data_IF_496359857789
#
_entry.id   IF_496359857789
#
_cell.length_a   1.000
_cell.length_b   1.000
_cell.length_c   1.000
_cell.angle_alpha   90.00
_cell.angle_beta   90.00
_cell.angle_gamma   90.00
#
_symmetry.space_group_name_H-M   'P 1'
#
loop_
_entity.id
_entity.type
_entity.pdbx_description
1 polymer ?
#
# COMPACT_ATOMS: atom_id res chain seq x y z
N UNK A 1 -18.23 -11.99 -1.42
CA UNK A 1 -19.10 -10.49 -1.50
C UNK A 1 -18.44 -9.76 -2.47
N UNK A 2 -18.74 -9.95 -3.60
CA UNK A 2 -18.40 -8.64 -4.36
C UNK A 2 -18.72 -7.42 -3.93
N UNK A 3 -17.26 -6.79 -4.60
CA UNK A 3 -17.01 -5.20 -4.39
C UNK A 3 -17.53 -4.27 -5.21
N UNK A 4 -18.87 -3.29 -4.77
CA UNK A 4 -19.40 -2.62 -5.57
C UNK A 4 -18.22 -1.73 -6.37
N UNK A 5 -18.94 -2.09 -8.02
CA UNK A 5 -18.01 -0.84 -8.86
C UNK A 5 -17.23 0.36 -8.10
N UNK A 6 -18.39 1.35 -7.77
CA UNK A 6 -18.04 2.53 -7.46
C UNK A 6 -16.96 2.39 -6.06
N UNK A 7 -16.35 1.64 -5.59
CA UNK A 7 -15.58 0.77 -4.70
C UNK A 7 -14.06 0.51 -5.15
N UNK A 8 -14.03 0.94 -6.45
CA UNK A 8 -12.78 -0.17 -7.46
C UNK A 8 -12.55 1.22 -8.26
N UNK A 9 -10.92 1.46 -8.66
CA UNK A 9 -10.77 2.08 -10.04
C UNK A 9 -9.58 1.38 -10.51
N UNK A 10 -9.33 1.94 -11.23
CA UNK A 10 -8.14 1.51 -12.33
C UNK A 10 -7.53 2.46 -13.05
N UNK A 11 -5.69 2.73 -12.51
CA UNK A 11 -5.25 3.75 -13.34
C UNK A 11 -4.07 3.21 -14.32
N UNK A 12 -3.32 3.34 -14.87
CA UNK A 12 -2.45 3.71 -15.74
C UNK A 12 -1.29 4.53 -15.68
N UNK A 13 0.28 3.97 -14.92
CA UNK A 13 1.05 4.70 -14.67
C UNK A 13 1.71 4.22 -16.14
N UNK A 14 3.11 5.81 -16.61
CA UNK A 14 3.92 5.15 -17.39
C UNK A 14 5.16 4.66 -17.45
N UNK A 15 5.85 5.54 -15.65
CA UNK A 15 6.95 5.00 -15.48
C UNK A 15 6.88 5.29 -13.61
N UNK A 16 7.91 4.65 -13.24
CA UNK A 16 8.07 5.02 -11.48
C UNK A 16 7.67 6.30 -11.22
N UNK A 17 8.02 7.41 -11.67
CA UNK A 17 7.75 8.48 -11.76
C UNK A 17 6.11 9.07 -11.47
N UNK A 18 5.71 9.05 -12.59
CA UNK A 18 4.00 8.67 -12.09
C UNK A 18 3.02 7.70 -11.51
N UNK A 19 3.92 6.73 -11.41
CA UNK A 19 3.46 5.89 -9.63
C UNK A 19 3.85 6.22 -8.29
N UNK A 20 5.05 7.05 -7.92
CA UNK A 20 5.18 7.74 -6.83
C UNK A 20 4.05 8.99 -7.01
N UNK A 21 3.86 10.08 -8.35
CA UNK A 21 2.67 10.96 -8.19
C UNK A 21 1.35 10.46 -7.75
N UNK A 22 0.84 9.11 -8.37
CA UNK A 22 -0.10 8.47 -7.97
C UNK A 22 -0.50 8.18 -6.30
N UNK A 23 0.27 7.76 -5.76
CA UNK A 23 0.72 7.77 -4.49
C UNK A 23 0.68 8.61 -3.32
N UNK A 24 1.44 9.53 -4.33
CA UNK A 24 0.99 10.84 -3.34
C UNK A 24 -0.12 11.33 -2.90
N UNK A 25 -1.11 11.23 -4.26
CA UNK A 25 -2.52 11.81 -4.01
C UNK A 25 -2.87 11.00 -3.58
N UNK A 26 -2.77 9.69 -3.30
CA UNK A 26 -3.66 9.01 -2.19
C UNK A 26 -3.22 9.05 -0.84
N UNK A 27 -2.03 9.91 -0.64
CA UNK A 27 -1.59 9.63 0.49
C UNK A 27 -2.57 11.09 1.26
N UNK A 28 -3.23 12.07 0.40
CA UNK A 28 -4.02 12.86 1.16
C UNK A 28 -5.33 12.72 1.68
N UNK A 29 -5.50 11.51 1.76
CA UNK A 29 -6.82 10.55 2.26
C UNK A 29 -6.10 9.89 3.24
N UNK A 30 -4.84 9.60 3.50
CA UNK A 30 -4.82 9.00 4.83
C UNK A 30 -5.32 9.74 6.22
N UNK A 31 -5.93 8.54 6.58
CA UNK A 31 -6.27 9.14 8.33
C UNK A 31 -5.75 7.61 9.51
N UNK A 32 -4.98 8.04 10.77
CA UNK A 32 -5.01 7.18 11.42
C UNK A 32 -5.64 5.96 11.76
N UNK A 33 -4.94 4.47 11.58
CA UNK A 33 -5.22 3.02 11.46
C UNK A 33 -6.02 3.01 10.34
N UNK A 34 -5.45 3.53 9.09
CA UNK A 34 -5.43 3.31 8.04
C UNK A 34 -4.52 2.18 7.28
N UNK A 35 -5.32 1.13 6.77
CA UNK A 35 -4.50 0.02 6.47
C UNK A 35 -3.98 -0.28 4.88
N UNK A 36 -3.26 -0.10 4.07
CA UNK A 36 -3.13 -0.49 2.83
C UNK A 36 -2.40 -1.78 2.03
N UNK A 37 -3.19 -2.58 1.55
CA UNK A 37 -2.05 -3.52 1.45
C UNK A 37 -1.81 -3.53 -0.27
N UNK A 38 -0.44 -4.00 -0.48
CA UNK A 38 -0.12 -3.54 -1.71
C UNK A 38 0.23 -4.57 -2.24
N UNK A 39 -0.41 -5.21 -3.63
CA UNK A 39 -0.19 -6.28 -3.95
C UNK A 39 0.53 -6.37 -5.22
N UNK A 40 1.51 -7.12 -5.87
CA UNK A 40 2.17 -7.52 -7.00
C UNK A 40 3.33 -7.96 -6.75
N UNK A 41 3.69 -8.95 -8.78
CA UNK A 41 4.82 -9.55 -8.29
C UNK A 41 6.21 -9.08 -7.95
N UNK A 42 7.43 -9.33 -7.87
CA UNK A 42 8.64 -8.71 -7.67
C UNK A 42 8.87 -7.90 -8.70
N UNK A 43 9.47 -6.78 -8.31
CA UNK A 43 9.84 -5.78 -9.06
C UNK A 43 8.38 -4.91 -9.68
N UNK A 44 7.51 -4.79 -9.23
CA UNK A 44 6.08 -4.48 -10.09
C UNK A 44 6.51 -3.07 -9.61
N UNK A 45 6.96 -2.61 -8.62
CA UNK A 45 6.85 -1.57 -8.26
C UNK A 45 6.26 -1.10 -6.88
N UNK A 46 5.77 -1.35 -6.21
CA UNK A 46 5.74 -1.31 -4.68
C UNK A 46 6.62 -0.58 -3.89
N UNK A 47 7.76 -0.61 -4.28
CA UNK A 47 8.70 0.37 -3.46
C UNK A 47 8.73 1.82 -3.77
N UNK A 48 8.08 1.65 -5.35
CA UNK A 48 8.02 3.11 -6.00
C UNK A 48 6.45 3.60 -5.30
N UNK A 49 5.57 2.78 -5.30
CA UNK A 49 4.31 2.94 -4.70
C UNK A 49 4.80 4.08 -3.00
N UNK A 50 5.34 2.78 -2.37
CA UNK A 50 5.40 3.48 -0.80
C UNK A 50 6.19 4.70 -0.99
N UNK A 51 7.18 4.91 -1.75
CA UNK A 51 8.05 5.94 -2.03
C UNK A 51 7.18 7.03 -2.00
N UNK A 52 6.21 7.41 -2.73
CA UNK A 52 5.37 8.40 -3.21
C UNK A 52 4.68 8.35 -2.57
N UNK A 53 3.81 7.53 -2.06
CA UNK A 53 2.85 7.61 -0.28
C UNK A 53 3.82 8.12 0.87
N UNK A 54 4.47 7.56 0.64
CA UNK A 54 5.52 8.45 2.05
C UNK A 54 5.82 10.25 2.08
N UNK A 55 6.00 10.46 0.53
CA UNK A 55 6.17 11.60 0.20
C UNK A 55 5.33 12.91 0.25
N UNK A 56 3.81 11.99 -0.10
CA UNK A 56 2.76 12.66 0.34
C UNK A 56 2.03 12.66 1.63
N UNK A 57 3.00 11.68 2.79
CA UNK A 57 2.47 12.37 4.12
C UNK A 57 3.78 13.06 4.51
N UNK A 58 4.59 13.59 3.67
CA UNK A 58 5.76 14.51 3.85
C UNK A 58 6.77 13.74 5.12
N UNK A 59 6.69 12.42 4.29
CA UNK A 59 8.01 11.54 5.06
C UNK A 59 9.38 12.11 4.39
N UNK A 60 10.28 12.70 4.94
CA UNK A 60 11.71 13.25 4.20
C UNK A 60 12.77 11.96 4.38
N UNK A 61 12.98 10.91 4.78
CA UNK A 61 13.29 10.03 5.01
C UNK A 61 13.50 8.99 3.73
N UNK A 62 14.23 8.91 3.45
CA UNK A 62 14.17 7.52 2.19
C UNK A 62 14.04 6.59 2.86
N UNK A 63 13.08 6.12 1.71
CA UNK A 63 11.90 4.72 2.11
C UNK A 63 12.57 3.81 1.16
N UNK A 64 12.48 2.63 1.67
CA UNK A 64 13.25 1.57 1.47
C UNK A 64 12.42 0.40 1.77
N UNK A 65 12.11 -1.12 0.91
CA UNK A 65 11.63 -2.38 1.30
C UNK A 65 12.51 -2.11 2.42
N UNK A 66 11.56 -2.77 4.01
CA UNK A 66 12.04 -3.21 5.31
C UNK A 66 12.29 -4.85 4.78
N UNK A 67 12.83 -5.34 3.91
CA UNK A 67 12.82 -6.65 3.76
C UNK A 67 13.45 -8.04 4.95
N UNK A 68 14.81 -6.89 5.60
CA UNK A 68 15.23 -7.65 6.43
C UNK A 68 14.72 -7.40 7.89
N UNK A 69 13.96 -6.74 8.00
CA UNK A 69 13.43 -6.48 9.39
C UNK A 69 11.87 -6.37 9.76
N UNK A 70 11.25 -6.80 8.59
CA UNK A 70 9.56 -6.83 8.23
C UNK A 70 8.97 -5.78 8.41
N UNK A 71 9.59 -4.14 9.22
CA UNK A 71 8.55 -3.22 9.40
C UNK A 71 9.81 -2.18 9.81
N UNK A 72 9.42 -0.65 9.03
CA UNK A 72 10.31 0.30 8.94
C UNK A 72 9.16 1.48 9.34
N UNK A 73 8.91 2.70 10.32
CA UNK A 73 8.56 3.13 10.92
C UNK A 73 9.33 4.70 10.37
N UNK A 74 8.40 5.63 9.63
CA UNK A 74 8.81 6.73 9.10
C UNK A 74 7.60 7.46 10.02
N UNK A 75 8.39 9.15 10.11
CA UNK A 75 7.78 10.72 10.58
C UNK A 75 7.12 11.28 8.98
N UNK A 76 6.06 11.30 9.28
CA UNK A 76 5.16 12.42 8.56
C UNK A 76 4.41 13.11 8.99
N UNK A 77 3.06 13.82 8.71
CA UNK A 77 2.13 14.65 9.05
C UNK A 77 1.38 13.21 10.12
N UNK A 78 1.53 11.75 9.39
CA UNK A 78 0.83 10.39 10.29
C UNK A 78 2.36 9.83 10.24
N UNK A 79 2.78 8.90 11.33
CA UNK A 79 3.49 7.89 11.35
C UNK A 79 3.09 6.99 10.46
N UNK A 80 4.01 6.68 9.51
CA UNK A 80 3.56 5.45 8.16
C UNK A 80 4.83 4.12 8.59
N UNK A 81 3.91 3.20 9.17
CA UNK A 81 4.20 2.11 9.03
C UNK A 81 4.28 1.31 8.03
N UNK A 82 5.89 1.10 7.23
CA UNK A 82 5.99 0.01 6.15
C UNK A 82 6.08 -1.51 6.68
N UNK A 83 5.21 -2.50 6.09
CA UNK A 83 6.04 -4.03 6.51
C UNK A 83 6.09 -4.45 5.42
N UNK A 84 7.00 -5.27 4.83
CA UNK A 84 7.19 -6.52 4.10
C UNK A 84 7.01 -7.55 4.51
N UNK A 85 6.13 -8.63 4.17
CA UNK A 85 5.76 -9.99 4.52
C UNK A 85 6.78 -11.22 4.07
N UNK A 86 7.12 -10.48 2.44
CA UNK A 86 8.46 -11.53 1.45
C UNK A 86 8.81 -13.06 2.01
N UNK A 87 9.41 -12.39 3.60
CA UNK A 87 10.55 -13.36 3.70
C UNK A 87 9.55 -14.09 4.87
N UNK A 88 8.51 -14.19 5.60
CA UNK A 88 7.55 -14.43 6.64
C UNK A 88 6.96 -15.80 6.13
N UNK A 89 7.21 -16.72 7.05
CA UNK A 89 7.43 -18.19 7.02
C UNK A 89 5.57 -18.16 7.05
N UNK A 90 5.07 -17.68 7.92
CA UNK A 90 3.85 -17.81 8.17
C UNK A 90 3.12 -16.74 9.07
N UNK A 91 1.43 -16.99 8.79
CA UNK A 91 0.85 -15.66 9.77
C UNK A 91 1.52 -15.58 11.39
N UNK A 92 1.95 -16.47 11.92
CA UNK A 92 1.81 -16.78 13.25
C UNK A 92 3.02 -16.30 13.66
N UNK A 93 4.18 -15.61 13.16
CA UNK A 93 5.60 -15.03 12.60
C UNK A 93 5.10 -13.57 13.06
N UNK A 94 4.45 -13.05 11.88
CA UNK A 94 3.50 -11.84 11.93
C UNK A 94 2.80 -11.28 13.56
N UNK A 95 2.35 -12.34 14.17
CA UNK A 95 1.51 -12.10 15.37
C UNK A 95 2.59 -11.94 16.46
N UNK A 96 3.94 -12.92 16.33
CA UNK A 96 5.02 -13.15 17.09
C UNK A 96 5.50 -11.78 17.34
N UNK A 97 5.42 -10.93 16.02
CA UNK A 97 6.56 -10.04 15.96
C UNK A 97 5.93 -8.49 16.34
N UNK A 98 4.72 -8.56 16.89
CA UNK A 98 3.53 -7.48 16.54
C UNK A 98 3.62 -6.49 15.36
N UNK A 99 3.01 -6.99 14.28
CA UNK A 99 3.73 -6.01 12.93
C UNK A 99 2.22 -5.48 13.22
N UNK A 100 1.10 -6.55 13.60
CA UNK A 100 0.15 -5.44 13.57
C UNK A 100 -0.99 -5.15 14.82
N UNK A 101 0.05 -4.19 15.93
CA UNK A 101 -0.63 -3.84 16.91
C UNK A 101 -1.33 -2.86 17.66
N UNK A 102 -1.24 -1.93 18.71
CA UNK A 102 -2.10 -0.88 18.97
C UNK A 102 -1.53 0.19 18.50
N UNK A 103 -0.44 0.42 17.95
CA UNK A 103 0.16 1.59 18.09
C UNK A 103 0.62 1.80 16.53
N UNK A 104 -0.12 0.82 15.68
CA UNK A 104 0.04 1.30 14.33
C UNK A 104 -1.14 2.36 14.21
N UNK A 105 -2.58 1.75 14.56
CA UNK A 105 -3.63 2.42 15.12
C UNK A 105 -3.40 4.25 15.39
N UNK A 106 -2.06 4.43 15.29
CA UNK A 106 -1.51 6.10 15.44
C UNK A 106 -1.28 6.57 14.10
N UNK A 107 -1.06 6.09 12.98
CA UNK A 107 -0.85 6.30 11.95
C UNK A 107 -1.34 5.54 10.76
N UNK A 108 -0.64 5.21 9.67
CA UNK A 108 -1.25 4.41 8.04
C UNK A 108 -0.38 3.63 7.94
N UNK A 109 -0.55 2.37 7.76
CA UNK A 109 0.36 1.11 7.60
C UNK A 109 0.59 0.62 6.15
N UNK A 110 1.20 0.50 5.41
CA UNK A 110 1.68 -0.04 4.38
C UNK A 110 2.22 -1.61 4.24
N UNK A 111 1.34 -2.74 4.09
CA UNK A 111 1.91 -3.95 3.78
C UNK A 111 2.15 -4.68 2.69
N UNK A 112 3.38 -5.08 2.42
CA UNK A 112 3.74 -5.67 1.00
C UNK A 112 3.20 -7.17 1.30
N UNK A 113 3.33 -7.92 0.18
CA UNK A 113 2.91 -9.82 -0.04
C UNK A 113 1.61 -9.47 1.55
N UNK A 114 0.81 -8.60 1.23
CA UNK A 114 -0.53 -8.82 2.40
C UNK A 114 -0.74 -10.71 2.57
N UNK A 115 -1.15 -11.32 1.34
CA UNK A 115 -1.35 -12.46 1.49
C UNK A 115 -0.80 -13.70 2.18
N UNK A 116 0.58 -12.88 2.63
CA UNK A 116 1.33 -14.27 3.38
C UNK A 116 0.52 -14.12 5.20
N UNK A 117 -0.06 -12.89 5.43
CA UNK A 117 -1.26 -12.81 6.37
C UNK A 117 -2.90 -13.05 5.92
N UNK A 118 -3.19 -13.47 5.08
CA UNK A 118 -4.37 -13.28 4.57
C UNK A 118 -5.88 -13.42 5.24
N UNK A 119 -5.58 -14.64 6.27
CA UNK A 119 -6.61 -14.86 7.19
C UNK A 119 -6.52 -13.89 8.58
N UNK A 120 -5.20 -12.83 8.60
CA UNK A 120 -5.56 -11.96 9.85
C UNK A 120 -5.61 -10.54 9.47
N UNK A 121 -5.48 -10.27 8.18
CA UNK A 121 -6.19 -9.14 7.45
C UNK A 121 -7.55 -8.62 7.79
N UNK A 122 -7.02 -7.07 8.80
CA UNK A 122 -8.26 -6.81 8.36
C UNK A 122 -9.12 -6.23 7.15
N UNK A 123 -10.83 -6.81 7.77
CA UNK A 123 -11.83 -6.81 6.38
C UNK A 123 -11.75 -5.11 5.77
N UNK A 124 -11.67 -3.66 7.22
CA UNK A 124 -11.51 -2.39 6.15
C UNK A 124 -10.06 -2.08 6.31
N UNK A 125 -9.76 -2.52 5.27
CA UNK A 125 -8.56 -1.93 4.18
C UNK A 125 -8.82 -1.48 2.96
N UNK A 126 -7.60 -0.85 2.62
CA UNK A 126 -7.79 -0.45 1.11
C UNK A 126 -6.44 -1.34 0.21
N UNK A 127 -6.75 -2.41 -0.71
CA UNK A 127 -6.42 -3.15 -1.77
C UNK A 127 -5.60 -1.93 -3.10
N UNK A 128 -4.63 -2.35 -3.51
CA UNK A 128 -3.95 -1.96 -4.42
C UNK A 128 -2.80 -3.04 -4.82
N UNK A 129 -3.86 -3.45 -6.36
CA UNK A 129 -2.71 -4.34 -7.22
C UNK A 129 -1.81 -3.77 -8.01
N UNK A 130 -0.47 -3.82 -7.99
CA UNK A 130 0.27 -3.39 -9.27
C UNK A 130 0.76 -4.60 -10.25
N UNK A 131 0.40 -4.16 -11.35
CA UNK A 131 0.78 -5.25 -12.57
C UNK A 131 1.26 -4.46 -13.60
N UNK A 132 2.08 -5.19 -14.64
CA UNK A 132 2.97 -4.51 -15.92
C UNK A 132 0.95 -3.91 -16.57
N UNK A 133 1.80 -2.60 -17.32
CA UNK A 133 1.04 -2.03 -18.17
C UNK A 133 0.11 -2.91 -19.25
N UNK A 134 -1.00 -1.60 -19.57
CA UNK A 134 -1.31 -2.73 -21.17
C UNK A 134 -0.66 -3.37 -22.07
N UNK A 135 -1.49 -4.64 -22.55
CA UNK A 135 -0.29 -4.60 -23.94
C UNK A 135 0.00 -4.04 -25.14
N UNK A 136 0.97 -3.57 -24.95
CA UNK A 136 1.75 -2.98 -25.90
C UNK A 136 2.65 -1.59 -25.52
N UNK A 137 1.96 -2.17 -24.13
CA UNK A 137 2.95 -0.92 -23.32
C UNK A 137 4.80 -0.98 -23.05
N UNK A 138 5.16 -0.11 -22.33
CA UNK A 138 6.59 -0.15 -22.23
C UNK A 138 6.42 -0.91 -20.93
N UNK A 139 8.30 -1.36 -20.15
CA UNK A 139 8.23 -2.22 -19.64
C UNK A 139 7.97 -1.50 -18.16
N UNK A 140 8.06 -0.28 -18.13
CA UNK A 140 7.47 0.90 -16.97
C UNK A 140 6.50 1.12 -16.50
N UNK A 141 5.57 0.57 -17.90
CA UNK A 141 3.83 0.89 -17.30
C UNK A 141 3.27 0.04 -16.58
N UNK A 142 2.61 0.80 -16.07
CA UNK A 142 1.85 0.14 -14.49
C UNK A 142 0.38 0.22 -14.90
N UNK A 143 -0.90 -1.35 -14.52
CA UNK A 143 -2.01 -1.15 -14.17
C UNK A 143 -2.30 -1.19 -13.00
N UNK A 144 -2.76 -0.42 -12.03
CA UNK A 144 -2.59 -0.18 -10.38
C UNK A 144 -4.54 -0.23 -10.45
N UNK A 145 -4.64 -0.94 -9.66
CA UNK A 145 -6.76 -1.10 -9.76
C UNK A 145 -6.26 -0.74 -7.97
N UNK A 146 -7.11 0.31 -7.50
CA UNK A 146 -7.15 0.30 -6.19
C UNK A 146 -8.74 -0.10 -5.93
N UNK A 147 -8.68 -0.81 -4.49
CA UNK A 147 -10.47 -1.46 -4.26
C UNK A 147 -10.14 -0.76 -2.77
N UNK A 148 -11.53 -0.28 -2.05
CA UNK A 148 -12.02 0.51 -1.07
C UNK A 148 -13.00 -1.00 -0.31
N UNK A 149 -12.33 -1.53 0.71
CA UNK A 149 -13.21 -3.10 1.16
C UNK A 149 -13.61 -2.27 2.55
N UNK A 150 -14.05 -1.18 2.78
CA UNK A 150 -14.68 -0.23 3.74
C UNK A 150 -15.35 0.87 2.93
N UNK A 151 -16.40 1.50 2.96
CA UNK A 151 -17.02 2.52 2.49
C UNK A 151 -16.43 4.38 2.98
N UNK A 152 -15.92 3.99 4.01
CA UNK A 152 -14.72 4.92 4.65
C UNK A 152 -13.86 5.23 3.94
N UNK A 153 -13.08 3.76 3.16
CA UNK A 153 -11.78 4.26 2.48
C UNK A 153 -12.19 4.80 0.82
N UNK A 154 -13.54 4.74 0.46
CA UNK A 154 -13.51 5.43 -0.90
C UNK A 154 -13.08 6.67 -1.21
N UNK A 155 -12.68 7.64 0.47
CA UNK A 155 -11.89 8.87 -0.03
C UNK A 155 -10.71 9.22 -0.58
N UNK A 156 -9.61 7.58 -0.62
CA UNK A 156 -8.74 7.62 -1.78
C UNK A 156 -9.37 7.08 -2.72
N UNK A 157 -10.36 7.02 -3.35
CA UNK A 157 -10.44 7.13 -4.79
C UNK A 157 -10.87 8.46 -5.12
N UNK A 158 -11.31 9.45 -4.33
CA UNK A 158 -11.42 10.40 -4.73
C UNK A 158 -10.68 10.94 -4.73
N UNK A 159 -9.14 10.57 -4.08
CA UNK A 159 -8.39 11.73 -3.79
C UNK A 159 -7.43 11.44 -5.54
N UNK A 160 -7.16 9.80 -5.69
CA UNK A 160 -6.72 9.33 -6.77
C UNK A 160 -7.04 10.41 -8.12
N UNK A 161 -8.13 10.43 -8.25
CA UNK A 161 -8.97 11.50 -9.33
C UNK A 161 -8.10 12.05 -10.07
#
# INVERSE_FOLDING_TARGET
>A
MSIPAALERRFTTSDPATTRELAARLAVAARPGDLICLRGELGAGKTQFAKGFGAGLGVTETINSPSYILMAEYAGRLPLFHIDLYRLADASEALAGGLLDDRQATGVTLVEWPERMSELLPASRLDVAIEGGPRGATDESRTITIRALDPTLARYLEAAA
#
